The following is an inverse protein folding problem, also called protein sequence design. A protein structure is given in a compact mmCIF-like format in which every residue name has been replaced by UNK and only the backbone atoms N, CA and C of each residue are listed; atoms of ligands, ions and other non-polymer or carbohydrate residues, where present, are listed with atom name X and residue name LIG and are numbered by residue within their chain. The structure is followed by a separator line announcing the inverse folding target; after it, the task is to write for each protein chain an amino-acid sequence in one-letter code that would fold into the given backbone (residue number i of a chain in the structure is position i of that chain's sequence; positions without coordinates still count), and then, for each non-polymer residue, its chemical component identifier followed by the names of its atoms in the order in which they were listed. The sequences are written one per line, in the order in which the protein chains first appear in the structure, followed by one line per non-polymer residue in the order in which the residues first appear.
data_IF_302420418213
#
_entry.id   IF_302420418213
#
_cell.length_a   1.000
_cell.length_b   1.000
_cell.length_c   1.000
_cell.angle_alpha   90.00
_cell.angle_beta   90.00
_cell.angle_gamma   90.00
#
_symmetry.space_group_name_H-M   'P 1'
#
loop_
_entity.id
_entity.type
_entity.pdbx_description
1 polymer ?
#
# COMPACT_ATOMS: atom_id res chain seq x y z
N UNK A 1 3.73 6.31 -5.31
CA UNK A 1 4.80 6.50 -3.80
C UNK A 1 6.46 6.25 -4.57
N UNK A 2 7.44 7.27 -3.73
CA UNK A 2 8.79 7.11 -4.64
C UNK A 2 9.51 5.87 -5.32
N UNK A 3 9.16 4.91 -4.16
CA UNK A 3 9.97 3.84 -4.53
C UNK A 3 8.60 2.72 -4.72
N UNK A 4 7.66 3.18 -5.34
CA UNK A 4 6.09 2.49 -5.62
C UNK A 4 7.04 1.30 -6.63
N UNK A 5 6.97 -0.49 -6.51
CA UNK A 5 7.50 -0.98 -7.71
C UNK A 5 6.34 -1.07 -8.91
N UNK A 6 7.50 -1.23 -10.06
CA UNK A 6 7.32 -0.59 -11.57
C UNK A 6 7.27 -2.66 -12.38
N UNK A 7 6.66 -2.63 -12.90
CA UNK A 7 6.74 -3.66 -13.97
C UNK A 7 5.60 -4.19 -14.53
N UNK A 8 5.40 -5.03 -15.70
CA UNK A 8 4.58 -5.42 -16.61
C UNK A 8 3.68 -6.19 -15.51
N UNK A 9 2.40 -5.85 -15.87
CA UNK A 9 1.07 -6.51 -15.11
C UNK A 9 0.94 -5.80 -13.76
N UNK A 10 1.74 -4.66 -13.15
CA UNK A 10 1.25 -4.43 -12.26
C UNK A 10 1.36 -2.98 -12.20
N UNK A 11 0.23 -2.70 -11.19
CA UNK A 11 -0.20 -1.10 -11.13
C UNK A 11 -0.59 -0.66 -9.58
N UNK A 12 -0.19 0.43 -9.31
CA UNK A 12 0.13 1.03 -7.86
C UNK A 12 -1.17 2.45 -8.25
N UNK A 13 -2.08 2.32 -7.22
CA UNK A 13 -2.98 3.19 -7.26
C UNK A 13 -2.93 4.14 -5.97
N UNK A 14 -2.61 5.08 -5.75
CA UNK A 14 -2.77 6.03 -4.47
C UNK A 14 -1.75 6.76 -4.31
N UNK A 15 -1.40 7.76 -3.66
CA UNK A 15 -2.22 7.58 -1.91
C UNK A 15 -3.59 8.34 -2.41
N UNK A 16 -4.87 7.28 -2.01
CA UNK A 16 -5.65 7.98 -2.08
C UNK A 16 -5.94 8.61 -0.77
N UNK A 17 -6.55 10.03 -0.89
CA UNK A 17 -6.81 10.82 -0.18
C UNK A 17 -8.16 10.78 0.90
N UNK A 18 -7.51 10.60 2.20
CA UNK A 18 -8.91 10.71 3.54
C UNK A 18 -9.83 12.03 2.97
N UNK A 19 -11.18 11.81 3.13
CA UNK A 19 -12.16 12.89 3.45
C UNK A 19 -11.83 13.73 4.89
N UNK A 20 -11.36 12.49 6.08
CA UNK A 20 -11.02 13.06 7.48
C UNK A 20 -9.58 12.71 7.14
N UNK A 21 -8.82 13.95 7.04
CA UNK A 21 -7.49 13.82 7.19
C UNK A 21 -6.88 13.63 8.62
N UNK A 22 -7.35 13.79 9.77
CA UNK A 22 -7.21 13.23 11.11
C UNK A 22 -8.13 12.42 11.80
N UNK A 23 -8.00 10.99 11.62
CA UNK A 23 -9.00 10.02 12.59
C UNK A 23 -7.89 9.93 14.26
N UNK A 24 -8.70 10.14 14.99
CA UNK A 24 -8.40 9.79 16.19
C UNK A 24 -6.79 10.39 16.45
N UNK A 25 -6.28 11.36 15.41
CA UNK A 25 -4.82 11.97 15.84
C UNK A 25 -4.05 11.34 15.05
N UNK A 26 -4.56 9.96 13.86
CA UNK A 26 -3.70 9.72 13.12
C UNK A 26 -3.87 10.14 11.89
N UNK A 27 -3.01 10.40 10.61
CA UNK A 27 -3.34 10.06 9.36
C UNK A 27 -3.41 8.61 8.72
N UNK A 28 -4.13 8.60 7.84
CA UNK A 28 -4.45 7.00 7.28
C UNK A 28 -4.22 7.04 5.56
N UNK A 29 -3.63 6.58 5.31
CA UNK A 29 -3.17 6.80 3.62
C UNK A 29 -2.98 5.46 3.18
N UNK A 30 -4.26 5.23 1.91
CA UNK A 30 -4.17 3.82 1.47
C UNK A 30 -3.50 3.94 0.46
N UNK A 31 -3.00 2.48 -0.15
CA UNK A 31 -2.70 1.96 -1.85
C UNK A 31 -3.35 1.14 -2.24
N UNK A 32 -3.69 0.80 -3.19
CA UNK A 32 -4.51 -0.28 -4.07
C UNK A 32 -3.17 -0.72 -4.96
N UNK A 33 -3.15 -1.99 -5.02
CA UNK A 33 -1.89 -2.70 -5.84
C UNK A 33 -2.98 -3.85 -6.40
N UNK A 34 -2.91 -3.73 -7.90
CA UNK A 34 -3.07 -4.04 -8.81
C UNK A 34 -2.39 -5.46 -9.48
N UNK A 35 -2.66 -6.34 -9.65
CA UNK A 35 -1.69 -7.36 -10.68
C UNK A 35 -2.04 -8.61 -11.44
N UNK A 36 -1.64 -8.57 -11.79
CA UNK A 36 -1.78 -9.73 -13.07
C UNK A 36 -2.04 -11.01 -12.42
N UNK A 37 -2.65 -12.34 -12.74
CA UNK A 37 -2.44 -13.28 -11.60
C UNK A 37 -1.23 -13.93 -11.98
N UNK A 38 -0.06 -14.18 -12.63
CA UNK A 38 1.17 -14.25 -12.80
C UNK A 38 2.71 -13.34 -11.68
N UNK A 39 1.78 -12.53 -11.35
CA UNK A 39 2.66 -11.84 -10.27
C UNK A 39 3.00 -12.78 -8.79
N UNK A 40 3.79 -12.44 -8.17
CA UNK A 40 4.31 -12.70 -7.20
C UNK A 40 3.98 -11.84 -5.75
N UNK A 41 2.54 -11.92 -5.47
CA UNK A 41 2.04 -10.37 -5.01
C UNK A 41 2.41 -10.27 -3.44
N UNK A 42 2.69 -11.23 -2.63
CA UNK A 42 3.45 -10.68 -1.64
C UNK A 42 4.73 -10.96 -1.45
N UNK A 43 5.63 -11.56 -2.16
CA UNK A 43 7.17 -11.66 -1.92
C UNK A 43 7.59 -10.02 -2.92
N UNK A 44 6.13 -9.34 -3.63
CA UNK A 44 6.62 -8.01 -4.32
C UNK A 44 6.64 -6.78 -3.33
N UNK A 45 5.25 -7.26 -2.23
CA UNK A 45 4.66 -6.14 -1.37
C UNK A 45 6.02 -6.35 -0.07
N UNK A 46 6.62 -7.74 0.27
CA UNK A 46 7.76 -7.78 1.54
C UNK A 46 8.98 -6.95 0.80
N UNK A 47 9.68 -7.16 -0.95
CA UNK A 47 10.34 -6.19 -1.36
C UNK A 47 10.22 -4.72 -1.22
N UNK A 48 8.94 -4.59 -1.35
CA UNK A 48 8.55 -3.00 -1.66
C UNK A 48 8.85 -2.37 -0.02
N UNK A 49 8.43 -3.02 1.05
CA UNK A 49 8.29 -2.64 2.00
C UNK A 49 9.73 -2.78 3.04
N UNK A 50 10.67 -3.16 2.66
CA UNK A 50 12.16 -3.78 3.12
C UNK A 50 13.27 -2.27 2.44
N UNK A 51 12.29 -1.80 1.44
CA UNK A 51 13.21 -0.79 0.47
C UNK A 51 12.92 0.78 1.66
N UNK A 52 11.62 1.14 2.54
CA UNK A 52 11.56 1.57 3.56
C UNK A 52 12.11 1.32 4.67
N UNK A 53 12.53 2.32 5.75
CA UNK A 53 12.57 2.02 7.19
C UNK A 53 10.80 2.77 7.38
N UNK A 54 9.98 2.59 8.07
CA UNK A 54 9.06 2.60 8.67
C UNK A 54 9.43 3.39 10.14
N UNK A 55 9.34 4.75 10.15
CA UNK A 55 9.26 4.92 11.35
C UNK A 55 8.38 4.65 12.54
N UNK A 56 8.84 4.13 14.00
CA UNK A 56 7.59 3.72 15.08
C UNK A 56 6.20 4.72 15.29
N UNK A 57 6.22 5.38 14.81
CA UNK A 57 4.91 6.72 14.51
C UNK A 57 4.13 5.97 13.41
N UNK A 58 4.42 4.93 12.77
CA UNK A 58 3.87 4.92 11.44
C UNK A 58 3.27 3.15 11.13
N UNK A 59 2.22 2.90 11.46
CA UNK A 59 1.67 1.81 11.58
C UNK A 59 1.00 1.48 10.00
N UNK A 60 1.93 0.24 9.39
CA UNK A 60 1.77 -0.31 8.00
C UNK A 60 0.73 -1.38 8.00
N UNK A 61 -0.08 -1.58 7.65
CA UNK A 61 -1.32 -2.72 7.38
C UNK A 61 -1.45 -3.09 6.18
N UNK A 62 -1.19 -4.45 5.73
CA UNK A 62 -0.99 -5.25 4.44
C UNK A 62 -2.47 -5.49 4.34
N UNK A 63 -3.47 -5.28 3.24
CA UNK A 63 -5.08 -6.04 3.06
C UNK A 63 -4.91 -7.05 1.82
N UNK A 64 -5.22 -8.41 1.85
CA UNK A 64 -5.06 -8.81 0.75
C UNK A 64 -6.61 -9.73 0.40
N UNK A 65 -6.99 -8.82 -0.76
CA UNK A 65 -8.59 -9.27 -1.00
C UNK A 65 -9.23 -8.93 -0.08
N UNK A 66 -9.43 -7.72 0.08
CA UNK A 66 -10.58 -6.77 1.16
C UNK A 66 -11.87 -6.86 0.51
N UNK A 67 -12.76 -7.60 1.48
CA UNK A 67 -14.02 -7.51 1.27
C UNK A 67 -14.58 -6.32 1.44
N UNK A 68 -14.04 -4.97 1.50
CA UNK A 68 -14.32 -3.45 1.64
C UNK A 68 -13.13 -2.57 1.47
N UNK A 69 -13.40 -1.68 0.50
CA UNK A 69 -12.86 -0.36 0.58
C UNK A 69 -13.38 0.73 0.96
N UNK A 70 -14.42 0.75 1.52
CA UNK A 70 -14.62 1.87 2.68
C UNK A 70 -14.24 1.68 4.17
#
# INVERSE_FOLDING_TARGET
GRVAPRGDGLMVLGPAPAPLSLLRGRYRRRFMIRADKGVKMQALINDWLSKVKTPGSVRVQVDIDPYSFM
#
